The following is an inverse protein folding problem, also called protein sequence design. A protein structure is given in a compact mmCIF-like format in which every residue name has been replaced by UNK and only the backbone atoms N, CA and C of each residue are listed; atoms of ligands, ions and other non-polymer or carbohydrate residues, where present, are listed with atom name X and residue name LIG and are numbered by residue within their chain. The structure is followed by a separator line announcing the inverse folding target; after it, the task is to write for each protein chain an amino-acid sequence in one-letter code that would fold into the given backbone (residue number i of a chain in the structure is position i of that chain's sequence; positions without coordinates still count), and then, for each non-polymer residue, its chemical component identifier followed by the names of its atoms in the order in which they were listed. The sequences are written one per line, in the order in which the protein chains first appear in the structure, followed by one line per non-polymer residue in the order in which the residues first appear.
data_IF_401538865849
#
_entry.id   IF_401538865849
#
_cell.length_a   1.000
_cell.length_b   1.000
_cell.length_c   1.000
_cell.angle_alpha   90.00
_cell.angle_beta   90.00
_cell.angle_gamma   90.00
#
_symmetry.space_group_name_H-M   'P 1'
#
loop_
_entity.id
_entity.type
_entity.pdbx_description
1 polymer ?
#
# COMPACT_ATOMS: atom_id res chain seq x y z
N UNK A 1 -9.88 4.55 8.23
CA UNK A 1 -8.70 4.69 8.55
C UNK A 1 -7.98 5.62 9.62
N UNK A 2 -6.82 5.33 10.41
CA UNK A 2 -6.77 6.58 11.70
C UNK A 2 -5.67 7.54 10.54
N UNK A 3 -5.53 8.69 11.47
CA UNK A 3 -4.99 9.34 11.23
C UNK A 3 -3.77 9.64 10.80
N UNK A 4 -2.83 8.83 11.74
CA UNK A 4 -1.47 8.08 11.64
C UNK A 4 -1.34 7.60 10.04
N UNK A 5 -2.31 6.85 9.69
CA UNK A 5 -1.73 5.67 8.86
C UNK A 5 -2.19 6.39 7.47
N UNK A 6 -2.98 7.49 7.10
CA UNK A 6 -3.21 8.54 6.12
C UNK A 6 -1.89 9.48 5.69
N UNK A 7 -1.28 10.03 7.31
CA UNK A 7 -0.04 10.72 7.61
C UNK A 7 0.56 9.97 6.87
N UNK A 8 1.31 8.68 6.95
CA UNK A 8 2.51 7.79 6.53
C UNK A 8 2.30 7.58 4.94
N UNK A 9 1.18 6.86 4.72
CA UNK A 9 0.82 7.18 2.98
C UNK A 9 0.85 8.63 2.25
N UNK A 10 1.11 9.77 3.01
CA UNK A 10 0.55 10.94 2.17
C UNK A 10 1.87 11.51 2.41
N UNK A 11 2.87 11.26 3.36
CA UNK A 11 4.33 11.75 3.36
C UNK A 11 5.39 10.62 2.55
N UNK A 12 4.40 9.35 2.30
CA UNK A 12 5.26 8.27 1.76
C UNK A 12 4.91 8.34 0.32
N UNK A 13 4.16 8.46 -0.40
CA UNK A 13 2.90 8.83 -1.55
C UNK A 13 3.95 9.17 -2.65
N UNK A 14 4.98 9.82 -2.57
CA UNK A 14 5.75 10.23 -3.28
C UNK A 14 7.32 8.63 -3.76
N UNK A 15 7.21 8.31 -2.72
CA UNK A 15 8.50 7.59 -2.36
C UNK A 15 7.54 5.49 -3.17
N UNK A 16 6.13 5.67 -2.74
CA UNK A 16 5.50 4.79 -3.17
C UNK A 16 5.27 4.55 -4.52
N UNK A 17 4.69 5.76 -5.08
CA UNK A 17 4.35 5.71 -6.92
C UNK A 17 5.55 5.59 -7.34
N UNK A 18 7.01 5.71 -6.85
CA UNK A 18 8.38 5.15 -7.80
C UNK A 18 8.61 3.73 -7.45
N UNK A 19 8.02 3.42 -6.09
CA UNK A 19 8.66 2.01 -5.84
C UNK A 19 7.71 0.68 -5.22
N UNK A 20 6.48 1.11 -5.64
CA UNK A 20 5.39 0.39 -5.22
C UNK A 20 5.05 -0.67 -6.56
N UNK A 21 4.97 -1.73 -6.43
CA UNK A 21 4.72 -2.85 -7.77
C UNK A 21 3.27 -3.25 -6.85
N UNK A 22 2.71 -2.33 -8.51
CA UNK A 22 0.88 -3.29 -8.63
C UNK A 22 0.67 -4.33 -9.03
N UNK A 23 1.55 -4.76 -9.57
CA UNK A 23 1.63 -6.51 -10.00
C UNK A 23 1.99 -7.23 -9.01
N UNK A 24 0.82 -8.01 -8.78
CA UNK A 24 0.86 -8.79 -7.69
C UNK A 24 -0.11 -8.68 -6.49
N UNK A 25 0.14 -7.57 -6.01
CA UNK A 25 -0.24 -6.66 -4.91
C UNK A 25 -1.50 -6.17 -5.23
N UNK A 26 -2.67 -6.33 -6.52
CA UNK A 26 -3.88 -5.86 -6.90
C UNK A 26 -4.86 -7.04 -6.45
N UNK A 27 -3.59 -8.27 -7.36
CA UNK A 27 -4.41 -9.67 -7.16
C UNK A 27 -5.13 -9.99 -6.12
N UNK A 28 -3.82 -10.12 -4.88
CA UNK A 28 -3.55 -10.32 -3.27
C UNK A 28 -4.77 -9.40 -2.65
N UNK A 29 -5.12 -8.19 -2.57
CA UNK A 29 -5.93 -7.21 -2.38
C UNK A 29 -7.23 -7.53 -2.85
N UNK A 30 -8.08 -8.60 -4.01
CA UNK A 30 -8.84 -9.29 -4.59
C UNK A 30 -9.22 -10.28 -3.81
N UNK A 31 -8.07 -11.26 -3.70
CA UNK A 31 -8.34 -12.45 -3.22
C UNK A 31 -8.83 -12.67 -1.34
N UNK A 32 -8.50 -11.45 -0.84
CA UNK A 32 -8.54 -10.75 0.34
C UNK A 32 -9.95 -10.07 0.47
N UNK A 33 -10.32 -9.86 -0.57
CA UNK A 33 -11.70 -9.19 -0.80
C UNK A 33 -11.97 -7.81 -0.39
N UNK A 34 -10.66 -7.44 0.19
CA UNK A 34 -10.20 -5.91 0.09
C UNK A 34 -10.88 -4.82 -1.03
N UNK A 35 -10.26 -5.44 -1.82
CA UNK A 35 -10.94 -4.51 -3.62
C UNK A 35 -12.03 -5.79 -4.20
N UNK A 36 -12.69 -4.89 -5.19
CA UNK A 36 -13.73 -5.33 -5.74
C UNK A 36 -13.18 -5.61 -7.03
N UNK A 37 -13.57 -6.59 -8.48
CA UNK A 37 -12.65 -6.58 -9.23
C UNK A 37 -12.91 -5.48 -10.09
N UNK A 38 -14.65 -5.04 -10.37
CA UNK A 38 -14.36 -3.51 -10.70
C UNK A 38 -13.54 -2.27 -10.09
N UNK A 39 -13.34 -2.40 -8.63
CA UNK A 39 -12.30 -1.25 -8.56
C UNK A 39 -10.65 -1.74 -8.39
N UNK A 40 -10.54 -2.75 -8.37
CA UNK A 40 -9.15 -3.42 -9.38
C UNK A 40 -9.04 -2.87 -10.81
N UNK A 41 -9.69 -3.14 -11.91
CA UNK A 41 -10.20 -2.83 -13.13
C UNK A 41 -10.06 -1.20 -13.23
N UNK A 42 -10.54 -0.69 -12.84
CA UNK A 42 -10.56 1.46 -12.44
C UNK A 42 -9.28 1.32 -12.29
N UNK A 43 -8.28 1.09 -11.09
CA UNK A 43 -6.83 0.93 -11.37
C UNK A 43 -5.90 0.60 -11.70
N UNK A 44 -6.45 -0.55 -12.96
CA UNK A 44 -5.70 -0.71 -13.80
C UNK A 44 -6.03 -0.29 -15.37
N UNK A 45 -6.76 0.36 -15.37
CA UNK A 45 -7.25 1.25 -16.21
C UNK A 45 -6.59 2.61 -16.57
N UNK A 46 -5.85 3.23 -15.15
CA UNK A 46 -5.24 4.36 -15.50
C UNK A 46 -3.96 4.45 -15.95
N UNK A 47 -3.75 5.12 -17.15
CA UNK A 47 -2.62 5.08 -18.00
C UNK A 47 -1.36 4.72 -17.39
N UNK A 48 -1.14 5.77 -16.13
CA UNK A 48 0.23 6.21 -15.51
C UNK A 48 0.32 4.96 -13.86
N UNK A 49 1.40 4.58 -13.89
CA UNK A 49 1.60 4.33 -12.72
C UNK A 49 1.36 5.01 -10.95
N UNK A 50 1.87 6.20 -11.28
CA UNK A 50 1.81 7.66 -10.46
C UNK A 50 -0.29 7.42 -10.28
N UNK A 51 -1.08 7.08 -11.34
CA UNK A 51 -2.35 7.62 -11.41
C UNK A 51 -3.11 6.14 -10.66
N UNK A 52 -2.84 5.02 -11.34
CA UNK A 52 -3.01 3.63 -10.35
C UNK A 52 -2.49 3.78 -8.68
N UNK A 53 -1.23 4.24 -8.02
CA UNK A 53 -1.22 4.47 -7.48
C UNK A 53 -1.93 5.52 -6.63
N UNK A 54 -2.08 6.30 -7.10
CA UNK A 54 -3.34 7.61 -6.23
C UNK A 54 -4.47 7.30 -6.27
N UNK A 55 -5.10 6.32 -7.40
CA UNK A 55 -6.38 5.65 -7.07
C UNK A 55 -6.75 4.82 -6.29
N UNK A 56 -5.52 3.78 -6.16
CA UNK A 56 -5.06 2.83 -5.31
C UNK A 56 -5.21 3.21 -3.91
N UNK A 57 -4.79 4.07 -3.42
CA UNK A 57 -4.58 4.73 -2.06
C UNK A 57 -5.69 5.09 -1.50
N UNK A 58 -7.05 5.93 -2.74
CA UNK A 58 -7.93 6.23 -2.04
C UNK A 58 -9.29 5.41 -2.31
N UNK A 59 -8.96 4.51 -2.96
CA UNK A 59 -9.78 3.23 -2.51
C UNK A 59 -9.53 2.51 -0.99
N UNK A 60 -8.28 2.36 -0.87
CA UNK A 60 -8.17 1.78 0.23
C UNK A 60 -8.39 2.46 1.63
N UNK A 61 -8.03 3.91 1.56
CA UNK A 61 -8.53 4.81 2.64
C UNK A 61 -9.90 4.76 2.52
N UNK A 62 -10.71 4.59 1.70
CA UNK A 62 -12.40 4.14 1.79
C UNK A 62 -12.85 3.15 2.66
N UNK A 63 -11.62 1.94 2.48
CA UNK A 63 -11.94 0.58 3.44
C UNK A 63 -11.67 0.37 4.71
N UNK A 64 -11.29 1.48 5.36
CA UNK A 64 -10.49 1.70 6.13
C UNK A 64 -9.61 0.49 6.83
N UNK A 65 -9.39 0.95 8.28
CA UNK A 65 -8.17 0.29 8.92
C UNK A 65 -7.73 -0.89 8.60
N UNK A 66 -8.41 -1.86 8.43
CA UNK A 66 -8.36 -3.30 7.79
C UNK A 66 -7.93 -3.35 6.27
N UNK A 67 -8.28 -2.35 5.69
CA UNK A 67 -7.31 -2.70 4.09
C UNK A 67 -6.17 -1.90 4.64
N UNK A 68 -5.51 -1.21 5.26
CA UNK A 68 -4.23 -0.84 5.32
C UNK A 68 -2.96 -2.32 5.96
N UNK A 69 -3.89 -3.40 7.24
CA UNK A 69 -3.29 -4.63 7.62
C UNK A 69 -3.04 -5.59 5.84
N UNK A 70 -3.95 -5.68 5.55
CA UNK A 70 -4.04 -6.41 4.30
C UNK A 70 -3.09 -5.82 3.41
N UNK A 71 -3.04 -4.46 3.17
CA UNK A 71 -1.90 -3.64 2.59
C UNK A 71 -0.85 -4.34 3.14
N UNK A 72 -0.12 -3.90 3.85
CA UNK A 72 1.11 -4.12 4.58
C UNK A 72 1.74 -5.88 4.36
N UNK A 73 0.53 -6.59 4.78
CA UNK A 73 0.59 -7.83 4.14
C UNK A 73 0.73 -8.63 2.71
N UNK A 74 -0.05 -7.46 2.20
CA UNK A 74 0.63 -8.06 0.69
C UNK A 74 1.78 -7.28 0.31
N UNK A 75 2.35 -6.72 0.50
CA UNK A 75 3.81 -5.67 0.53
C UNK A 75 4.72 -6.96 0.67
N UNK A 76 4.42 -7.41 2.44
CA UNK A 76 5.23 -8.69 2.76
C UNK A 76 5.16 -10.21 1.80
N UNK A 77 4.11 -9.94 0.73
CA UNK A 77 3.66 -11.52 0.51
C UNK A 77 4.51 -11.03 -1.55
N UNK A 78 4.54 -9.67 -1.43
CA UNK A 78 4.84 -9.72 -2.77
C UNK A 78 6.50 -9.31 -2.80
N UNK A 79 7.19 -9.82 -1.76
CA UNK A 79 8.73 -9.23 -1.00
C UNK A 79 9.01 -7.89 -1.29
N UNK A 80 8.00 -6.85 -1.38
CA UNK A 80 8.48 -5.67 -1.54
C UNK A 80 9.03 -4.75 -0.42
N UNK A 81 10.26 -5.43 0.19
CA UNK A 81 10.70 -5.30 1.60
C UNK A 81 10.98 -3.66 1.24
N UNK A 82 11.65 -2.65 0.79
CA UNK A 82 11.86 -1.63 0.50
C UNK A 82 10.56 -0.49 0.70
N UNK A 83 9.79 -0.79 0.32
CA UNK A 83 8.28 -0.57 0.61
C UNK A 83 7.75 -0.51 2.28
N UNK A 84 7.50 -1.84 2.60
CA UNK A 84 7.30 -2.47 3.83
C UNK A 84 7.90 -1.90 4.69
N UNK A 85 9.63 -1.62 4.61
CA UNK A 85 10.46 -1.16 5.89
C UNK A 85 10.39 -0.16 5.73
N UNK A 86 9.90 0.73 4.99
CA UNK A 86 9.92 2.66 4.64
C UNK A 86 8.38 3.02 5.18
N UNK A 87 7.12 2.00 5.38
CA UNK A 87 5.83 2.19 5.81
C UNK A 87 6.09 2.03 7.49
N UNK A 88 6.77 0.83 7.89
CA UNK A 88 6.85 0.15 9.00
C UNK A 88 7.89 1.35 9.91
N UNK A 89 9.01 1.91 9.60
CA UNK A 89 9.70 3.15 10.08
C UNK A 89 9.10 4.27 10.17
N UNK A 90 7.82 4.48 9.20
CA UNK A 90 7.41 6.31 9.25
C UNK A 90 6.06 5.88 10.38
N UNK A 91 5.77 4.81 10.89
CA UNK A 91 4.74 4.52 11.58
C UNK A 91 5.35 4.08 13.02
N UNK A 92 6.70 4.16 12.70
CA UNK A 92 7.49 4.72 14.01
C UNK A 92 7.40 3.01 14.99
N UNK A 93 7.14 1.81 13.97
CA UNK A 93 7.42 0.55 13.98
C UNK A 93 8.92 0.18 13.93
N UNK A 94 9.85 1.02 14.32
CA UNK A 94 11.63 0.40 14.02
C UNK A 94 11.43 -1.09 15.17
N UNK A 95 11.57 -1.69 14.06
CA UNK A 95 12.56 -3.00 14.94
C UNK A 95 13.65 -2.55 14.84
N UNK A 96 14.05 -2.32 16.29
CA UNK A 96 15.16 -2.14 17.60
C UNK A 96 15.49 -3.78 16.50
N UNK A 97 16.47 -3.63 15.85
CA UNK A 97 17.38 -4.44 15.78
C UNK A 97 18.28 -4.00 14.78
N UNK A 98 19.37 -3.20 15.04
CA UNK A 98 20.21 -3.50 14.32
C UNK A 98 21.89 -2.66 15.46
N UNK A 99 22.01 -3.48 16.44
CA UNK A 99 23.44 -3.60 16.63
C UNK A 99 24.61 -3.83 15.80
N UNK A 100 25.45 -2.59 15.51
CA UNK A 100 26.56 -2.61 15.24
C UNK A 100 27.56 -1.86 16.11
#
# INVERSE_FOLDING_TARGET
MDHVHDEVLRKNCKFLKDNLKMEGLLDLMLEKGVFSPKMADEIRSKETTCDQTNTFFIILRRRGPKAFDVFMEGLKESSQTLVLERMEHSLGLDHVDQIH
#
